data_IF_320744549310
#
_entry.id   IF_320744549310
#
_cell.length_a   1.000
_cell.length_b   1.000
_cell.length_c   1.000
_cell.angle_alpha   90.00
_cell.angle_beta   90.00
_cell.angle_gamma   90.00
#
_symmetry.space_group_name_H-M   'P 1'
#
loop_
_entity.id
_entity.type
_entity.pdbx_description
1 polymer ?
#
# COMPACT_ATOMS: atom_id res chain seq x y z
N UNK A 1 25.96 43.36 -7.02
CA UNK A 1 26.90 43.09 -5.81
C UNK A 1 26.63 42.21 -5.35
N UNK A 2 27.32 40.98 -5.73
CA UNK A 2 26.55 39.39 -5.27
C UNK A 2 28.25 39.08 -4.92
N UNK A 3 28.09 38.74 -3.14
CA UNK A 3 28.84 38.26 -2.86
C UNK A 3 29.53 36.62 -2.91
N UNK A 4 30.30 36.89 -3.61
CA UNK A 4 31.38 35.37 -4.08
C UNK A 4 31.80 34.53 -2.57
N UNK A 5 31.12 34.32 -1.75
CA UNK A 5 31.58 33.79 -1.05
C UNK A 5 32.41 32.33 -1.20
N UNK A 6 33.76 32.75 -0.96
CA UNK A 6 34.87 32.08 -1.78
C UNK A 6 34.41 30.50 -0.67
N UNK A 7 34.57 29.70 -0.79
CA UNK A 7 34.34 27.91 -0.83
C UNK A 7 35.43 28.11 -0.78
N UNK A 8 35.46 27.20 1.38
CA UNK A 8 37.29 27.12 1.58
C UNK A 8 36.92 25.71 2.42
N UNK A 9 36.27 24.86 1.86
CA UNK A 9 36.57 23.07 2.26
C UNK A 9 37.50 22.85 3.39
N UNK A 10 36.75 22.39 4.37
CA UNK A 10 38.02 21.75 5.65
C UNK A 10 37.64 20.44 5.90
N UNK A 11 38.82 19.82 6.29
CA UNK A 11 38.79 18.69 6.22
C UNK A 11 37.54 17.77 6.99
N UNK A 12 37.11 18.27 7.87
CA UNK A 12 35.79 18.33 8.48
C UNK A 12 34.55 18.20 7.91
N UNK A 13 34.43 18.58 6.66
CA UNK A 13 33.25 19.01 5.64
C UNK A 13 33.69 17.55 4.95
N UNK A 14 34.07 16.72 4.79
CA UNK A 14 34.32 14.85 4.03
C UNK A 14 34.44 14.34 5.16
N UNK A 15 34.35 14.61 6.49
CA UNK A 15 34.10 13.41 7.21
C UNK A 15 32.68 12.79 7.08
N UNK A 16 32.38 11.71 7.06
CA UNK A 16 31.58 10.73 6.25
C UNK A 16 30.27 11.37 7.88
N UNK A 17 29.39 12.41 7.20
CA UNK A 17 28.07 12.12 8.05
C UNK A 17 27.70 10.68 7.61
N UNK A 18 27.57 10.22 9.29
CA UNK A 18 26.86 9.20 9.73
C UNK A 18 25.44 9.50 9.60
N UNK A 19 25.03 9.47 8.61
CA UNK A 19 23.33 9.38 8.27
C UNK A 19 23.03 8.11 9.07
N UNK A 20 22.77 9.04 10.74
CA UNK A 20 21.98 7.94 11.53
C UNK A 20 19.80 8.12 10.35
N UNK A 21 19.94 7.37 10.05
CA UNK A 21 18.81 7.13 9.11
C UNK A 21 17.78 7.03 10.55
N UNK A 22 17.70 8.11 11.23
CA UNK A 22 16.52 8.79 11.60
C UNK A 22 14.75 7.70 10.62
N UNK A 23 15.08 6.88 10.78
CA UNK A 23 13.81 5.80 10.29
C UNK A 23 12.34 6.62 11.49
N UNK A 24 12.75 7.88 11.53
CA UNK A 24 11.86 8.76 12.25
C UNK A 24 11.26 9.10 10.60
N UNK A 25 9.51 8.59 10.66
CA UNK A 25 8.47 8.77 9.55
C UNK A 25 8.29 8.46 8.70
N UNK A 26 8.80 7.39 8.44
CA UNK A 26 7.99 6.45 7.16
C UNK A 26 7.06 5.61 8.34
N UNK A 27 6.74 5.66 9.26
CA UNK A 27 5.46 5.18 10.11
C UNK A 27 4.23 5.60 9.53
N UNK A 28 3.75 6.19 8.30
CA UNK A 28 2.69 6.07 7.91
C UNK A 28 3.00 4.31 7.68
N UNK A 29 2.07 3.03 8.14
CA UNK A 29 2.06 2.05 8.13
C UNK A 29 1.84 2.11 6.29
N UNK A 30 2.77 1.20 5.71
CA UNK A 30 2.65 0.95 4.31
C UNK A 30 1.61 0.24 4.26
N UNK A 31 -0.04 0.35 4.27
CA UNK A 31 -1.00 -0.42 4.41
C UNK A 31 -1.25 -0.52 3.03
N UNK A 32 -1.13 -2.23 2.90
CA UNK A 32 -0.61 -3.20 2.09
C UNK A 32 -1.87 -2.81 0.96
N UNK A 33 -1.07 -1.99 -0.66
CA UNK A 33 -2.18 -1.65 -1.96
C UNK A 33 -3.65 -3.21 -1.88
N UNK A 34 -3.59 -3.68 -1.33
CA UNK A 34 -4.45 -4.73 -1.23
C UNK A 34 -5.26 -4.49 0.14
N UNK A 35 -5.28 -4.24 1.05
CA UNK A 35 -5.74 -3.69 2.05
C UNK A 35 -6.58 -2.50 1.82
N UNK A 36 -5.83 -1.47 0.96
CA UNK A 36 -6.51 -0.20 0.88
C UNK A 36 -7.56 -0.83 0.01
N UNK A 37 -7.77 -1.71 -1.13
CA UNK A 37 -8.47 -1.89 -2.20
C UNK A 37 -9.30 -2.69 -1.55
N UNK A 38 -9.25 -3.90 -0.40
CA UNK A 38 -10.37 -4.49 0.15
C UNK A 38 -11.31 -3.29 0.85
N UNK A 39 -10.48 -1.91 1.58
CA UNK A 39 -11.72 -1.32 2.13
C UNK A 39 -12.28 -0.50 1.72
N UNK A 40 -11.81 0.01 -0.07
CA UNK A 40 -12.80 0.97 -1.01
C UNK A 40 -13.69 -0.14 -1.30
N UNK A 41 -13.59 -1.51 -1.68
CA UNK A 41 -14.30 -2.48 -1.72
C UNK A 41 -15.78 -2.56 -0.75
N UNK A 42 -15.55 -2.46 0.11
CA UNK A 42 -16.14 -2.64 1.29
C UNK A 42 -16.86 -1.45 1.51
N UNK A 43 -16.55 -0.15 1.21
CA UNK A 43 -17.48 0.80 1.27
C UNK A 43 -18.64 1.40 0.59
N UNK A 44 -18.34 0.25 -0.93
CA UNK A 44 -19.13 0.27 -1.64
C UNK A 44 -20.73 -0.87 -2.25
N UNK A 45 -21.55 0.13 -1.50
CA UNK A 45 -22.26 -0.94 -1.47
C UNK A 45 -22.87 -1.70 -2.82
N UNK A 46 -22.46 -0.75 -4.05
CA UNK A 46 -23.12 -1.50 -5.35
C UNK A 46 -22.20 -2.38 -5.78
N UNK A 47 -20.81 -1.89 -5.85
CA UNK A 47 -19.67 -3.04 -6.01
C UNK A 47 -19.68 -3.90 -5.23
N UNK A 48 -20.30 -4.34 -3.70
CA UNK A 48 -20.62 -5.62 -2.77
C UNK A 48 -21.14 -6.28 -3.30
N UNK A 49 -22.70 -5.88 -3.80
CA UNK A 49 -23.83 -6.62 -4.14
C UNK A 49 -23.61 -7.16 -5.49
N UNK A 50 -22.87 -6.64 -6.53
CA UNK A 50 -22.44 -7.30 -7.10
C UNK A 50 -21.17 -8.36 -7.42
N UNK A 51 -20.65 -8.58 -6.02
CA UNK A 51 -19.77 -9.39 -5.51
C UNK A 51 -20.37 -10.63 -5.19
N UNK A 52 -21.27 -10.20 -4.40
CA UNK A 52 -22.03 -11.27 -3.38
C UNK A 52 -22.71 -12.24 -4.52
N UNK A 53 -23.47 -11.61 -5.88
CA UNK A 53 -23.94 -12.32 -6.76
C UNK A 53 -23.01 -13.02 -7.76
N UNK A 54 -21.60 -12.34 -7.80
CA UNK A 54 -20.60 -13.36 -8.38
C UNK A 54 -20.13 -14.55 -7.26
N UNK A 55 -19.95 -14.55 -6.22
CA UNK A 55 -19.66 -15.67 -5.46
C UNK A 55 -20.98 -16.74 -5.09
N UNK A 56 -21.79 -16.21 -4.90
CA UNK A 56 -23.39 -17.01 -5.25
C UNK A 56 -23.39 -17.42 -6.27
N UNK A 57 -23.25 -17.15 -7.37
CA UNK A 57 -22.80 -18.07 -8.50
C UNK A 57 -21.98 -19.22 -8.53
N UNK A 58 -20.91 -18.90 -7.70
CA UNK A 58 -19.84 -19.65 -7.62
C UNK A 58 -20.31 -20.95 -6.57
N UNK A 59 -20.42 -20.43 -5.73
CA UNK A 59 -21.58 -21.45 -4.68
C UNK A 59 -22.59 -22.38 -5.34
N UNK A 60 -23.05 -21.83 -6.19
CA UNK A 60 -24.28 -22.40 -6.70
C UNK A 60 -23.61 -23.29 -7.55
N UNK A 61 -22.99 -22.90 -8.51
CA UNK A 61 -21.57 -24.61 -9.11
C UNK A 61 -21.80 -25.35 -8.65
N UNK A 62 -20.76 -24.92 -7.68
CA UNK A 62 -20.19 -25.93 -6.90
C UNK A 62 -21.00 -27.31 -5.80
N UNK A 63 -21.93 -26.37 -5.29
CA UNK A 63 -22.98 -27.33 -4.68
C UNK A 63 -23.91 -27.65 -5.57
N UNK A 64 -23.87 -27.34 -6.73
CA UNK A 64 -25.72 -27.78 -7.91
C UNK A 64 -25.17 -29.47 -8.04
N UNK A 65 -23.55 -29.58 -8.66
CA UNK A 65 -23.19 -30.97 -8.92
C UNK A 65 -23.26 -31.83 -7.24
N UNK A 66 -22.91 -31.42 -6.21
CA UNK A 66 -22.96 -32.01 -4.82
C UNK A 66 -23.79 -32.22 -4.17
N UNK A 67 -24.95 -31.47 -4.53
CA UNK A 67 -26.11 -31.72 -4.32
C UNK A 67 -27.14 -32.51 -5.27
N UNK A 68 -26.89 -32.52 -6.53
CA UNK A 68 -27.51 -32.92 -7.83
C UNK A 68 -26.66 -33.88 -7.76
N UNK A 69 -26.43 -34.92 -6.62
CA UNK A 69 -25.64 -36.90 -7.15
C UNK A 69 -26.47 -37.20 -8.00
N UNK A 70 -26.62 -36.90 -8.76
CA UNK A 70 -27.56 -38.10 -9.64
C UNK A 70 -26.63 -39.10 -10.25
#
# INVERSE_FOLDING_TARGET
MTEHAIYNPQAGDFEQVTVTSDIQQLTRPSLSFWQDAWVRLKKNKRAMASLIIVVALILFTLIGPLLWRV
#
